data_IF_211090354247
#
_entry.id   IF_211090354247
#
_cell.length_a   1.000
_cell.length_b   1.000
_cell.length_c   1.000
_cell.angle_alpha   90.00
_cell.angle_beta   90.00
_cell.angle_gamma   90.00
#
_symmetry.space_group_name_H-M   'P 1'
#
loop_
_entity.id
_entity.type
_entity.pdbx_description
1 polymer ?
#
# COMPACT_ATOMS: atom_id res chain seq x y z
N UNK A 1 26.99 6.49 7.99
CA UNK A 1 26.08 7.70 7.44
C UNK A 1 24.37 7.70 7.28
N UNK A 2 24.27 6.04 6.40
CA UNK A 2 22.39 5.98 6.46
C UNK A 2 21.83 5.72 7.86
N UNK A 3 22.56 4.74 8.68
CA UNK A 3 21.87 4.49 9.99
C UNK A 3 21.52 5.66 11.09
N UNK A 4 21.65 6.72 10.48
CA UNK A 4 21.66 8.07 11.25
C UNK A 4 20.34 9.00 10.22
N UNK A 5 20.04 8.57 9.23
CA UNK A 5 19.07 9.08 8.37
C UNK A 5 17.89 7.91 8.64
N UNK A 6 17.75 6.80 8.66
CA UNK A 6 17.08 5.60 8.86
C UNK A 6 16.98 5.41 10.83
N UNK A 7 17.16 6.30 11.96
CA UNK A 7 16.49 6.36 12.85
C UNK A 7 15.06 6.45 13.24
N UNK A 8 14.34 5.29 12.67
CA UNK A 8 13.16 5.00 12.74
C UNK A 8 12.74 5.18 13.92
N UNK A 9 12.33 6.26 14.33
CA UNK A 9 11.14 6.52 15.59
C UNK A 9 10.01 5.55 15.51
N UNK A 10 10.34 4.39 15.59
CA UNK A 10 9.61 3.17 15.54
C UNK A 10 8.39 3.33 16.40
N UNK A 11 8.36 4.08 17.24
CA UNK A 11 6.85 4.23 18.32
C UNK A 11 5.76 3.84 17.52
N UNK A 12 5.02 2.97 18.64
CA UNK A 12 3.58 2.45 17.47
C UNK A 12 3.00 3.31 16.73
N UNK A 13 2.82 4.97 17.07
CA UNK A 13 2.30 5.83 16.35
C UNK A 13 2.37 5.87 14.88
N UNK A 14 3.61 5.72 14.65
CA UNK A 14 4.77 6.21 13.58
C UNK A 14 4.84 4.88 12.43
N UNK A 15 4.49 3.55 13.36
CA UNK A 15 3.87 2.01 12.54
C UNK A 15 2.31 2.11 11.87
N UNK A 16 1.48 2.63 12.77
CA UNK A 16 -0.08 3.16 12.01
C UNK A 16 0.04 3.91 11.47
N UNK A 17 0.92 5.26 10.99
CA UNK A 17 0.91 5.96 9.92
C UNK A 17 1.04 5.42 8.78
N UNK A 18 2.33 4.47 8.75
CA UNK A 18 3.01 4.03 7.87
C UNK A 18 2.02 2.86 6.95
N UNK A 19 1.00 2.25 7.98
CA UNK A 19 0.08 1.47 7.62
C UNK A 19 -1.07 1.83 7.12
N UNK A 20 -1.64 2.76 7.21
CA UNK A 20 -2.45 4.13 6.61
C UNK A 20 -2.19 4.66 5.19
N UNK A 21 -0.80 4.59 5.45
CA UNK A 21 -0.10 5.41 4.44
C UNK A 21 0.29 4.07 3.12
N UNK A 22 0.47 2.91 3.89
CA UNK A 22 0.30 2.08 2.86
C UNK A 22 -1.17 1.93 1.95
N UNK A 23 -1.90 1.44 3.03
CA UNK A 23 -3.44 1.48 2.16
C UNK A 23 -4.02 2.32 1.46
N UNK A 24 -3.46 3.88 1.38
CA UNK A 24 -4.06 4.55 0.49
C UNK A 24 -3.15 4.40 -1.03
N UNK A 25 -1.64 4.46 -0.99
CA UNK A 25 -0.88 4.08 -1.46
C UNK A 25 -1.31 2.66 -2.21
N UNK A 26 -1.81 1.90 -1.88
CA UNK A 26 -2.37 0.31 -2.68
C UNK A 26 -3.67 0.89 -3.17
N UNK A 27 -4.38 1.62 -2.73
CA UNK A 27 -5.53 2.06 -3.31
C UNK A 27 -5.55 2.91 -4.84
N UNK A 28 -4.85 3.82 -4.63
CA UNK A 28 -3.94 4.63 -5.68
C UNK A 28 -2.84 3.80 -6.62
N UNK A 29 -2.79 3.16 -6.43
CA UNK A 29 -1.84 2.29 -7.42
C UNK A 29 -2.41 1.32 -8.27
N UNK A 30 -3.28 0.72 -7.45
CA UNK A 30 -4.58 -0.42 -8.30
C UNK A 30 -4.90 0.65 -9.20
N UNK A 31 -5.78 1.41 -8.59
CA UNK A 31 -6.40 2.58 -9.57
C UNK A 31 -5.60 2.94 -10.96
N UNK A 32 -4.44 3.25 -10.71
CA UNK A 32 -3.21 3.83 -11.64
C UNK A 32 -2.83 2.56 -12.84
N UNK A 33 -2.72 1.51 -12.03
CA UNK A 33 -2.70 0.21 -12.85
C UNK A 33 -3.72 -0.06 -13.18
N UNK A 34 -4.88 -0.45 -13.35
CA UNK A 34 -6.27 -0.22 -13.88
C UNK A 34 -6.05 0.25 -14.85
N UNK A 35 -6.54 1.69 -14.70
CA UNK A 35 -6.53 2.79 -15.57
C UNK A 35 -5.42 2.79 -17.13
N UNK A 36 -4.13 2.25 -16.45
CA UNK A 36 -3.15 2.54 -17.40
C UNK A 36 -3.65 1.08 -18.04
N UNK A 37 -3.67 -0.36 -18.03
CA UNK A 37 -4.25 -1.37 -18.65
C UNK A 37 -5.23 -1.40 -19.05
N UNK A 38 -6.54 -0.68 -19.01
CA UNK A 38 -7.55 -0.81 -19.66
C UNK A 38 -7.61 -0.01 -20.68
N UNK A 39 -6.51 1.33 -20.86
CA UNK A 39 -6.37 2.22 -22.06
C UNK A 39 -5.59 1.91 -22.94
N UNK A 40 -4.33 1.30 -22.29
CA UNK A 40 -3.31 0.91 -23.19
C UNK A 40 -3.68 -0.57 -24.00
N UNK A 41 -3.90 -1.50 -23.09
CA UNK A 41 -3.88 -3.08 -23.22
C UNK A 41 -5.25 -3.11 -23.97
N UNK A 42 -6.42 -2.80 -22.82
CA UNK A 42 -7.74 -2.61 -23.81
C UNK A 42 -8.30 -1.79 -24.43
N UNK A 43 -7.28 -0.75 -25.11
CA UNK A 43 -7.50 0.47 -26.12
C UNK A 43 -8.70 1.68 -25.97
N UNK A 44 -9.09 1.45 -24.47
CA UNK A 44 -10.50 2.38 -24.33
C UNK A 44 -9.80 3.75 -23.98
N UNK A 45 -10.25 4.69 -24.61
CA UNK A 45 -10.39 5.73 -23.85
C UNK A 45 -10.11 6.47 -22.22
N UNK A 46 -9.18 7.28 -21.92
CA UNK A 46 -8.76 7.09 -21.05
C UNK A 46 -10.08 7.31 -19.71
N UNK A 47 -11.21 8.32 -20.07
CA UNK A 47 -11.98 8.60 -19.20
C UNK A 47 -13.25 7.01 -19.25
N UNK A 48 -13.30 6.41 -20.01
CA UNK A 48 -13.55 4.87 -20.24
C UNK A 48 -13.16 4.01 -19.01
N UNK A 49 -11.52 3.89 -19.42
CA UNK A 49 -10.43 3.12 -19.01
C UNK A 49 -10.12 3.58 -17.38
N UNK A 50 -10.60 5.07 -16.71
CA UNK A 50 -10.68 5.23 -15.48
C UNK A 50 -11.97 4.66 -14.66
N UNK A 51 -12.86 5.19 -14.86
CA UNK A 51 -14.34 4.46 -14.67
C UNK A 51 -14.49 3.13 -14.67
N UNK A 52 -13.79 2.29 -15.72
CA UNK A 52 -13.74 1.13 -15.49
C UNK A 52 -12.53 0.25 -14.58
N UNK A 53 -11.53 0.94 -14.27
CA UNK A 53 -10.71 0.70 -13.20
C UNK A 53 -11.47 1.35 -11.89
N UNK A 54 -12.42 2.55 -11.50
CA UNK A 54 -12.93 2.38 -10.26
C UNK A 54 -14.06 1.31 -10.13
N UNK A 55 -14.60 1.00 -11.02
CA UNK A 55 -15.26 -0.62 -10.70
C UNK A 55 -14.54 -1.49 -10.41
N UNK A 56 -13.44 -1.62 -10.80
CA UNK A 56 -12.56 -3.11 -10.56
C UNK A 56 -12.03 -2.79 -9.43
N UNK A 57 -11.25 -1.69 -8.68
CA UNK A 57 -10.96 -1.47 -7.60
C UNK A 57 -12.00 -1.38 -6.33
N UNK A 58 -13.25 -1.39 -6.56
CA UNK A 58 -13.73 -1.56 -5.53
C UNK A 58 -14.20 -2.76 -4.50
N UNK A 59 -13.46 -3.74 -5.35
CA UNK A 59 -13.28 -4.43 -4.18
C UNK A 59 -12.06 -4.72 -3.45
N UNK A 60 -11.16 -3.88 -3.94
CA UNK A 60 -9.54 -3.66 -2.86
C UNK A 60 -10.10 -2.67 -1.87
N UNK A 61 -11.02 -2.49 -1.61
CA UNK A 61 -10.73 -1.62 0.08
C UNK A 61 -11.07 -2.86 1.18
N UNK A 62 -11.45 -3.74 1.29
CA UNK A 62 -11.41 -4.98 2.29
C UNK A 62 -9.74 -4.77 2.67
N UNK A 63 -9.07 -5.23 1.54
CA UNK A 63 -7.98 -5.79 1.40
C UNK A 63 -6.93 -4.69 1.85
N UNK A 64 -7.46 -3.75 1.69
CA UNK A 64 -6.61 -1.92 2.20
C UNK A 64 -7.00 -1.92 3.60
N UNK A 65 -8.39 -2.04 4.38
CA UNK A 65 -8.52 -1.92 5.98
C UNK A 65 -7.65 -2.92 6.16
N UNK A 66 -7.84 -4.54 5.79
CA UNK A 66 -6.87 -5.52 6.48
C UNK A 66 -4.99 -4.79 6.01
N UNK A 67 -4.63 -4.31 5.33
CA UNK A 67 -3.23 -3.81 5.42
C UNK A 67 -3.11 -2.45 6.68
N UNK A 68 -3.83 -1.58 6.96
CA UNK A 68 -4.61 -0.60 7.88
C UNK A 68 -4.24 -1.51 9.02
N UNK A 69 -4.35 -3.08 9.04
CA UNK A 69 -4.47 -3.85 10.71
C UNK A 69 -3.07 -4.68 10.56
N UNK A 70 -3.03 -5.09 9.24
CA UNK A 70 -1.99 -5.94 9.25
C UNK A 70 -0.42 -5.36 9.71
N UNK A 71 -0.06 -4.36 8.86
CA UNK A 71 1.21 -3.38 9.25
C UNK A 71 1.26 -3.12 11.01
N UNK A 72 0.84 -2.50 11.79
CA UNK A 72 1.20 -2.68 12.68
C UNK A 72 1.35 -4.05 13.51
N UNK A 73 0.35 -4.79 13.24
CA UNK A 73 0.94 -6.28 13.48
C UNK A 73 2.14 -7.02 13.40
N UNK A 74 2.04 -6.76 11.89
CA UNK A 74 3.60 -7.86 11.70
C UNK A 74 4.65 -7.19 11.72
N UNK A 75 4.90 -5.64 11.93
CA UNK A 75 6.14 -4.73 11.85
C UNK A 75 6.92 -5.28 13.06
N UNK A 76 6.32 -5.49 14.35
CA UNK A 76 6.78 -5.81 15.71
C UNK A 76 7.05 -7.32 15.27
N UNK A 77 6.74 -8.41 15.02
CA UNK A 77 6.95 -9.68 14.54
C UNK A 77 8.19 -9.80 13.43
N UNK A 78 8.12 -8.71 12.23
CA UNK A 78 9.24 -9.16 11.60
C UNK A 78 10.70 -8.36 12.01
N UNK A 79 10.16 -7.00 13.19
CA UNK A 79 11.53 -6.64 13.57
C UNK A 79 12.11 -7.33 14.83
N UNK A 80 11.41 -8.29 15.23
CA UNK A 80 12.15 -9.22 15.89
C UNK A 80 13.00 -10.59 15.30
N UNK A 81 12.31 -11.12 14.19
CA UNK A 81 12.67 -12.19 13.42
C UNK A 81 14.28 -11.71 12.55
N UNK A 82 13.72 -10.19 11.84
CA UNK A 82 15.52 -9.79 11.51
C UNK A 82 16.07 -9.66 11.86
N UNK A 83 15.99 -8.77 13.30
CA UNK A 83 17.10 -8.13 14.08
C UNK A 83 17.50 -9.29 14.93
N UNK A 84 16.98 -10.73 15.16
CA UNK A 84 17.40 -11.56 15.98
C UNK A 84 18.57 -12.62 15.63
N UNK A 85 18.67 -12.31 13.31
CA UNK A 85 19.60 -12.91 12.73
C UNK A 85 20.83 -12.26 12.29
N UNK A 86 20.97 -11.14 12.74
CA UNK A 86 22.16 -10.46 12.54
C UNK A 86 23.18 -9.90 13.57
#
# INVERSE_FOLDING_TARGET
>A
MFEKLMHSDDKTRNVIIVGIVAAITKIISNLAKYTIINSIVGGLQFQVAFLAALVKIGGTFGSALVTIISVPILYPILKQIFLHHT
#
